data_IF_641874764222
#
_entry.id   IF_641874764222
#
_cell.length_a   1.000
_cell.length_b   1.000
_cell.length_c   1.000
_cell.angle_alpha   90.00
_cell.angle_beta   90.00
_cell.angle_gamma   90.00
#
_symmetry.space_group_name_H-M   'P 1'
#
loop_
_entity.id
_entity.type
_entity.pdbx_description
1 polymer ?
#
# COMPACT_ATOMS: atom_id res chain seq x y z
N UNK A 1 44.12 2.24 -73.86
CA UNK A 1 43.37 3.52 -72.85
C UNK A 1 42.00 2.10 -72.67
N UNK A 2 42.08 1.14 -72.39
CA UNK A 2 40.86 0.03 -71.79
C UNK A 2 40.49 -0.77 -71.34
N UNK A 3 42.09 -0.78 -70.08
CA UNK A 3 42.18 -1.17 -69.21
C UNK A 3 42.34 -0.40 -67.66
N UNK A 4 42.60 0.77 -68.12
CA UNK A 4 42.32 1.63 -66.74
C UNK A 4 41.19 2.10 -66.45
N UNK A 5 39.94 1.88 -66.69
CA UNK A 5 38.85 1.93 -66.13
C UNK A 5 37.82 1.24 -65.32
N UNK A 6 38.68 0.10 -65.58
CA UNK A 6 38.08 -1.19 -65.19
C UNK A 6 39.01 -1.56 -63.41
N UNK A 7 40.04 -0.79 -63.32
CA UNK A 7 40.84 -1.01 -61.76
C UNK A 7 40.25 0.04 -60.95
N UNK A 8 39.07 1.13 -61.53
CA UNK A 8 38.59 2.37 -60.83
C UNK A 8 37.03 1.74 -60.07
N UNK A 9 36.63 1.02 -60.41
CA UNK A 9 35.30 0.31 -60.10
C UNK A 9 35.76 -1.10 -58.58
N UNK A 10 36.37 -1.63 -58.77
CA UNK A 10 36.68 -2.25 -57.82
C UNK A 10 37.04 -1.63 -56.21
N UNK A 11 37.05 -0.59 -55.76
CA UNK A 11 37.24 0.12 -54.42
C UNK A 11 36.20 0.32 -54.04
N UNK A 12 35.10 0.55 -54.25
CA UNK A 12 34.12 1.38 -53.81
C UNK A 12 33.23 0.47 -52.94
N UNK A 13 33.66 -0.58 -52.75
CA UNK A 13 32.90 -1.87 -51.69
C UNK A 13 33.32 -2.34 -50.42
N UNK A 14 34.22 -1.69 -50.13
CA UNK A 14 34.67 -1.26 -48.42
C UNK A 14 34.51 -0.17 -47.69
N UNK A 15 33.08 0.82 -47.50
CA UNK A 15 32.78 1.55 -46.32
C UNK A 15 31.75 1.09 -45.47
N UNK A 16 32.04 0.12 -45.18
CA UNK A 16 30.94 -0.66 -44.21
C UNK A 16 30.72 -0.18 -43.21
N UNK A 17 30.26 1.08 -42.78
CA UNK A 17 29.84 1.23 -41.34
C UNK A 17 29.44 0.80 -40.69
N UNK A 18 30.17 0.08 -39.73
CA UNK A 18 29.59 -0.52 -38.75
C UNK A 18 28.74 0.47 -37.63
N UNK A 19 27.95 0.80 -37.45
CA UNK A 19 27.29 1.20 -36.80
C UNK A 19 27.30 0.44 -35.36
N UNK A 20 27.84 0.64 -34.43
CA UNK A 20 27.96 -0.09 -32.84
C UNK A 20 26.96 1.29 -32.10
N UNK A 21 25.69 1.36 -32.81
CA UNK A 21 25.03 1.19 -31.74
C UNK A 21 24.19 -0.35 -31.24
N UNK A 22 24.87 -0.97 -30.51
CA UNK A 22 23.54 -1.99 -30.05
C UNK A 22 22.49 -1.07 -29.27
N UNK A 23 21.65 -0.58 -29.99
CA UNK A 23 20.60 -0.89 -28.68
C UNK A 23 20.43 -2.00 -28.04
N UNK A 24 20.61 -1.48 -26.52
CA UNK A 24 20.04 -2.26 -25.37
C UNK A 24 18.39 -2.85 -26.04
N UNK A 25 18.55 -4.28 -26.44
CA UNK A 25 17.64 -4.68 -26.46
C UNK A 25 16.59 -4.82 -25.34
N UNK A 26 15.69 -3.64 -24.98
CA UNK A 26 14.93 -3.56 -23.91
C UNK A 26 14.23 -5.47 -23.71
N UNK A 27 14.93 -6.07 -22.59
CA UNK A 27 14.90 -6.93 -21.67
C UNK A 27 13.09 -7.16 -21.98
N UNK A 28 12.18 -7.73 -22.70
CA UNK A 28 10.62 -7.77 -22.28
C UNK A 28 10.55 -8.33 -21.00
N UNK A 29 9.93 -7.48 -20.03
CA UNK A 29 9.60 -8.49 -18.44
C UNK A 29 8.31 -8.30 -19.01
N UNK A 30 7.39 -9.25 -18.14
CA UNK A 30 6.23 -9.58 -18.44
C UNK A 30 5.84 -8.95 -17.00
N UNK A 31 4.24 -8.79 -17.19
CA UNK A 31 3.27 -8.59 -16.35
C UNK A 31 3.49 -9.17 -15.00
N UNK A 32 3.47 -8.43 -13.44
CA UNK A 32 3.89 -9.00 -12.45
C UNK A 32 2.02 -9.52 -12.00
N UNK A 33 2.17 -10.88 -10.95
CA UNK A 33 1.06 -11.47 -10.87
C UNK A 33 0.65 -12.10 -9.19
N UNK A 34 0.16 -12.23 -8.62
CA UNK A 34 -0.13 -12.10 -7.71
C UNK A 34 -1.21 -11.77 -6.59
N UNK A 35 -2.08 -12.16 -5.13
CA UNK A 35 -2.72 -11.71 -4.78
C UNK A 35 -2.04 -10.50 -3.92
N UNK A 36 -3.42 -9.64 -3.34
CA UNK A 36 -2.80 -8.69 -3.24
C UNK A 36 -2.26 -9.07 -1.14
N UNK A 37 -1.21 -9.30 -0.90
CA UNK A 37 -0.49 -9.05 0.21
C UNK A 37 0.00 -10.35 0.65
N UNK A 38 0.23 -11.16 -0.58
CA UNK A 38 0.80 -12.48 -0.59
C UNK A 38 2.34 -12.23 -1.16
N UNK A 39 3.31 -12.61 -0.46
CA UNK A 39 4.90 -12.74 -0.36
C UNK A 39 5.15 -13.93 -0.91
N UNK A 40 5.73 -14.36 -2.24
CA UNK A 40 6.60 -15.41 -2.14
C UNK A 40 7.96 -15.35 -1.47
N UNK A 41 8.08 -16.50 -0.33
CA UNK A 41 9.30 -16.76 0.34
C UNK A 41 10.24 -17.86 -0.39
N UNK A 42 11.44 -17.47 -1.15
CA UNK A 42 12.27 -18.16 -1.62
C UNK A 42 13.39 -19.21 -0.90
N UNK A 43 13.07 -20.08 -0.71
CA UNK A 43 13.94 -20.65 0.37
C UNK A 43 14.17 -22.39 0.04
N UNK A 44 14.88 -22.81 0.90
CA UNK A 44 14.97 -24.55 0.74
C UNK A 44 14.16 -24.93 1.61
N UNK A 45 13.28 -26.02 1.66
CA UNK A 45 12.41 -26.30 2.85
C UNK A 45 12.81 -26.67 4.51
N UNK A 46 14.25 -27.32 4.63
CA UNK A 46 14.42 -27.22 5.65
C UNK A 46 15.23 -26.23 6.66
N UNK A 47 15.43 -24.86 5.84
CA UNK A 47 15.49 -23.38 6.44
C UNK A 47 14.26 -22.94 6.74
N UNK A 48 13.04 -23.21 6.07
CA UNK A 48 11.60 -22.79 6.19
C UNK A 48 11.59 -23.66 7.39
N UNK A 49 11.62 -24.73 7.51
CA UNK A 49 11.29 -25.36 9.05
C UNK A 49 11.78 -24.98 10.42
N UNK A 50 12.97 -24.37 9.96
CA UNK A 50 14.24 -24.48 11.35
C UNK A 50 13.50 -22.76 11.65
N UNK A 51 14.42 -22.09 12.45
CA UNK A 51 14.55 -20.81 13.35
C UNK A 51 14.73 -19.59 12.21
N UNK A 52 15.05 -20.14 10.82
CA UNK A 52 15.17 -18.84 9.92
C UNK A 52 13.67 -18.71 9.50
N UNK A 53 12.94 -19.73 9.31
CA UNK A 53 11.36 -19.77 8.71
C UNK A 53 10.57 -18.93 9.72
N UNK A 54 11.04 -19.25 11.11
CA UNK A 54 10.09 -18.61 12.22
C UNK A 54 10.71 -16.91 12.52
N UNK A 55 12.11 -16.51 12.13
CA UNK A 55 11.66 -14.98 11.76
C UNK A 55 11.63 -14.53 10.77
N UNK A 56 11.65 -15.28 9.08
CA UNK A 56 10.72 -14.67 8.58
C UNK A 56 9.21 -14.87 8.45
N UNK A 57 8.59 -15.66 9.40
CA UNK A 57 7.29 -15.34 9.91
C UNK A 57 7.06 -14.13 10.98
N UNK A 58 8.08 -14.05 11.77
CA UNK A 58 7.82 -13.16 12.73
C UNK A 58 8.12 -11.55 11.96
N UNK A 59 8.52 -11.32 11.09
CA UNK A 59 8.72 -10.45 10.12
C UNK A 59 7.52 -10.11 9.32
N UNK A 60 6.96 -11.44 8.34
CA UNK A 60 6.15 -10.89 7.28
C UNK A 60 4.60 -11.26 7.85
N UNK A 61 4.50 -11.80 8.55
CA UNK A 61 2.64 -12.17 9.48
C UNK A 61 2.58 -11.41 10.64
N UNK A 62 3.72 -10.65 10.78
CA UNK A 62 3.42 -9.45 11.86
C UNK A 62 1.97 -8.84 11.82
N UNK A 63 0.82 -9.28 13.28
CA UNK A 63 -0.38 -8.01 12.70
C UNK A 63 -0.45 -7.09 12.73
N UNK A 64 -1.29 -6.60 12.01
CA UNK A 64 -1.80 -5.52 11.46
C UNK A 64 -2.25 -4.49 12.77
N UNK A 65 -2.10 -3.51 13.14
CA UNK A 65 -2.60 -3.10 14.41
C UNK A 65 -3.69 -2.13 13.81
N UNK A 66 -4.87 -2.07 14.70
CA UNK A 66 -6.13 -1.59 14.52
C UNK A 66 -7.36 -2.17 13.62
N UNK A 67 -7.23 -4.04 13.48
CA UNK A 67 -8.31 -4.90 13.57
C UNK A 67 -8.69 -5.46 14.82
N UNK A 68 -10.14 -5.83 14.53
CA UNK A 68 -10.88 -6.53 15.82
C UNK A 68 -10.01 -7.48 15.88
N UNK A 69 -9.59 -8.27 15.35
CA UNK A 69 -8.75 -9.98 15.19
C UNK A 69 -7.36 -9.21 14.33
N UNK A 70 -6.60 -10.38 15.42
CA UNK A 70 -5.14 -10.51 14.67
C UNK A 70 -5.18 -11.04 12.95
N UNK A 71 -4.66 -10.33 12.19
CA UNK A 71 -4.72 -10.67 10.72
C UNK A 71 -3.40 -10.23 10.18
N UNK A 72 -2.07 -11.69 9.52
CA UNK A 72 -0.81 -11.32 9.13
C UNK A 72 -0.81 -9.96 8.25
N UNK A 73 -0.03 -9.24 8.37
CA UNK A 73 0.08 -8.59 7.71
C UNK A 73 0.35 -9.18 5.82
N UNK A 74 1.17 -9.88 5.71
CA UNK A 74 1.06 -10.88 4.69
C UNK A 74 0.88 -12.50 4.93
N UNK A 75 0.07 -12.70 4.00
CA UNK A 75 0.09 -14.17 3.59
C UNK A 75 1.39 -14.84 2.77
N UNK A 76 2.00 -15.62 3.54
CA UNK A 76 3.05 -16.54 3.00
C UNK A 76 3.35 -17.66 2.06
N UNK A 77 3.68 -18.04 1.17
CA UNK A 77 4.05 -18.56 0.53
C UNK A 77 5.22 -19.04 0.06
N UNK A 78 6.28 -20.06 0.79
CA UNK A 78 7.24 -20.59 0.45
C UNK A 78 7.20 -21.21 -0.87
N UNK A 79 8.28 -20.65 -1.63
CA UNK A 79 8.42 -21.87 -2.83
C UNK A 79 10.31 -22.60 -2.82
N UNK A 80 10.76 -23.52 -2.63
CA UNK A 80 11.95 -24.52 -2.55
C UNK A 80 13.00 -23.55 -3.93
N UNK A 81 14.09 -23.27 -4.06
CA UNK A 81 14.44 -22.91 -4.98
C UNK A 81 14.53 -23.77 -6.28
N UNK A 82 14.37 -24.96 -6.31
CA UNK A 82 14.45 -25.58 -7.37
C UNK A 82 13.59 -25.43 -8.37
N UNK A 83 12.24 -25.23 -7.62
CA UNK A 83 11.19 -24.47 -8.34
C UNK A 83 10.37 -23.28 -8.75
N UNK A 84 11.68 -22.58 -7.95
CA UNK A 84 11.23 -21.30 -8.87
C UNK A 84 11.66 -20.77 -10.00
N UNK A 85 10.77 -21.10 -11.05
CA UNK A 85 10.91 -20.76 -12.27
C UNK A 85 9.01 -20.44 -12.89
N UNK A 86 9.58 -19.86 -14.26
CA UNK A 86 8.41 -20.11 -14.86
C UNK A 86 7.00 -18.89 -14.57
N UNK A 87 6.08 -19.30 -13.98
CA UNK A 87 4.67 -18.62 -13.84
C UNK A 87 5.21 -18.23 -11.72
N UNK A 88 6.10 -19.15 -11.37
CA UNK A 88 6.19 -18.43 -10.05
C UNK A 88 6.64 -17.07 -10.30
N UNK A 89 7.78 -17.13 -10.55
CA UNK A 89 8.53 -15.69 -10.80
C UNK A 89 8.05 -14.73 -10.70
N UNK A 90 6.37 -14.81 -11.53
CA UNK A 90 6.21 -13.44 -11.47
C UNK A 90 5.42 -12.53 -10.31
N UNK A 91 5.53 -13.14 -9.30
CA UNK A 91 5.04 -12.86 -7.76
C UNK A 91 5.73 -11.53 -7.94
N UNK A 92 4.86 -10.18 -7.37
CA UNK A 92 4.91 -8.98 -7.24
C UNK A 92 5.96 -8.83 -6.08
N UNK A 93 5.68 -9.42 -4.55
CA UNK A 93 6.69 -9.34 -3.60
C UNK A 93 7.24 -10.74 -3.30
N UNK A 94 8.35 -10.63 -3.88
CA UNK A 94 9.41 -12.16 -3.53
C UNK A 94 10.37 -11.86 -2.37
N UNK A 95 10.86 -12.30 -1.53
CA UNK A 95 11.86 -12.39 -0.11
C UNK A 95 12.88 -13.62 -0.66
N UNK A 96 13.89 -13.63 -0.84
CA UNK A 96 15.12 -14.60 -1.39
C UNK A 96 16.20 -14.68 -0.13
N UNK A 97 16.11 -16.18 0.12
CA UNK A 97 17.28 -16.51 1.69
C UNK A 97 18.08 -17.12 0.52
N UNK A 98 19.12 -16.10 1.22
CA UNK A 98 20.81 -17.42 0.30
C UNK A 98 21.96 -17.67 1.70
N UNK A 99 21.98 -18.71 1.56
CA UNK A 99 22.53 -19.28 2.89
C UNK A 99 24.36 -19.05 1.82
N UNK A 100 25.43 -19.62 2.74
CA UNK A 100 26.87 -19.33 2.40
C UNK A 100 26.84 -18.43 1.62
N UNK A 101 26.61 -16.96 1.76
CA UNK A 101 26.80 -16.11 1.23
C UNK A 101 27.18 -14.82 2.21
N UNK A 102 28.07 -13.93 1.72
CA UNK A 102 28.11 -12.63 2.02
C UNK A 102 26.75 -12.02 3.47
N UNK A 103 27.12 -11.74 4.54
CA UNK A 103 25.79 -11.09 5.15
C UNK A 103 25.54 -10.12 4.96
N UNK A 104 24.27 -9.58 4.45
CA UNK A 104 23.73 -8.70 3.85
C UNK A 104 22.00 -8.60 3.04
N UNK A 105 21.61 -7.64 3.49
CA UNK A 105 20.45 -7.28 2.51
C UNK A 105 20.49 -6.36 0.55
N UNK A 106 19.45 -7.00 0.00
CA UNK A 106 19.64 -6.17 -1.36
C UNK A 106 18.14 -6.16 -1.32
N UNK A 107 17.89 -4.94 -2.46
CA UNK A 107 16.25 -4.52 -2.85
C UNK A 107 16.31 -3.93 -4.11
N UNK A 108 15.75 -5.14 -5.16
CA UNK A 108 15.63 -5.17 -6.30
C UNK A 108 14.28 -4.92 -6.70
N UNK A 109 14.45 -4.14 -7.98
CA UNK A 109 12.90 -4.10 -8.65
C UNK A 109 12.86 -4.91 -10.12
N UNK A 110 11.80 -5.16 -10.17
CA UNK A 110 11.58 -5.73 -11.76
C UNK A 110 12.48 -6.78 -12.54
N UNK A 111 12.55 -7.57 -11.29
CA UNK A 111 13.73 -8.60 -11.44
C UNK A 111 13.55 -9.76 -12.57
N UNK A 112 12.36 -10.17 -12.64
CA UNK A 112 11.66 -11.12 -13.24
C UNK A 112 10.20 -10.73 -13.87
N UNK A 113 9.43 -9.77 -13.30
CA UNK A 113 8.43 -9.24 -13.65
C UNK A 113 7.81 -8.19 -13.28
N UNK A 114 7.05 -7.31 -13.95
CA UNK A 114 7.11 -5.58 -13.80
C UNK A 114 5.45 -5.32 -13.31
N UNK A 115 5.33 -4.67 -12.51
CA UNK A 115 5.94 -4.57 -11.21
C UNK A 115 6.19 -5.25 -10.43
N UNK A 116 7.40 -5.86 -10.04
CA UNK A 116 8.06 -6.11 -8.70
C UNK A 116 8.84 -5.86 -7.73
N UNK A 117 9.24 -6.19 -6.37
CA UNK A 117 9.66 -6.11 -5.58
C UNK A 117 10.74 -7.27 -4.93
N UNK A 118 11.95 -7.41 -5.56
CA UNK A 118 12.62 -8.66 -4.72
C UNK A 118 13.24 -8.13 -3.77
N UNK A 119 13.67 -8.41 -2.59
CA UNK A 119 14.41 -8.72 -1.36
C UNK A 119 15.05 -9.90 -1.08
N UNK A 120 16.72 -9.52 -1.11
CA UNK A 120 17.15 -10.69 -1.06
C UNK A 120 18.11 -10.71 0.33
N UNK A 121 17.82 -11.02 1.44
CA UNK A 121 18.49 -11.59 2.53
C UNK A 121 19.69 -12.39 2.06
N UNK A 122 20.71 -12.63 2.95
CA UNK A 122 22.20 -13.66 2.72
C UNK A 122 23.14 -13.44 4.24
N UNK A 123 23.78 -14.48 4.10
CA UNK A 123 24.32 -14.77 5.41
C UNK A 123 25.44 -16.22 5.38
N UNK A 124 26.07 -15.79 5.85
CA UNK A 124 27.04 -17.37 5.71
C UNK A 124 26.62 -18.69 6.81
N UNK A 125 25.97 -18.03 7.73
CA UNK A 125 25.35 -18.43 8.68
C UNK A 125 23.71 -18.67 9.29
N UNK A 126 22.75 -19.52 9.89
CA UNK A 126 21.76 -18.73 9.60
C UNK A 126 20.64 -18.02 10.50
N UNK A 127 22.25 -17.99 11.72
CA UNK A 127 22.27 -16.79 12.75
C UNK A 127 22.09 -14.97 11.85
N UNK A 128 23.39 -14.94 10.91
CA UNK A 128 23.43 -13.85 10.17
C UNK A 128 22.22 -13.64 9.44
N UNK A 129 21.94 -14.52 9.07
CA UNK A 129 20.38 -14.67 8.05
C UNK A 129 19.12 -14.00 8.86
N UNK A 130 18.90 -14.56 10.24
CA UNK A 130 18.22 -14.10 11.16
C UNK A 130 18.42 -12.31 11.74
N UNK A 131 19.25 -12.39 12.06
CA UNK A 131 20.09 -10.82 12.07
C UNK A 131 19.64 -9.79 11.43
N UNK A 132 19.79 -10.34 10.36
CA UNK A 132 19.74 -9.41 9.16
C UNK A 132 18.33 -9.23 8.67
N UNK A 133 17.12 -9.84 9.23
CA UNK A 133 15.66 -10.19 9.10
C UNK A 133 15.33 -8.83 10.05
N UNK A 134 15.81 -9.59 11.28
CA UNK A 134 15.82 -8.44 12.06
C UNK A 134 15.88 -6.64 12.65
N UNK A 135 17.28 -7.10 12.16
CA UNK A 135 18.12 -5.66 11.64
C UNK A 135 16.93 -4.73 10.82
N UNK A 136 16.20 -5.37 9.69
CA UNK A 136 15.45 -4.49 8.68
C UNK A 136 14.30 -4.85 9.20
N UNK A 137 13.54 -5.73 9.96
CA UNK A 137 12.09 -6.08 9.91
C UNK A 137 11.26 -4.61 9.26
N UNK A 138 11.53 -3.21 9.97
CA UNK A 138 10.49 -2.38 9.35
C UNK A 138 10.55 -2.11 8.14
N UNK A 139 12.03 -1.82 7.20
CA UNK A 139 12.26 -1.86 5.83
C UNK A 139 11.46 -2.70 5.38
N UNK A 140 11.82 -3.88 4.96
CA UNK A 140 11.22 -5.22 4.77
C UNK A 140 9.40 -4.94 4.27
N UNK A 141 8.69 -4.65 5.42
CA UNK A 141 7.78 -4.44 5.33
C UNK A 141 7.02 -3.77 4.78
N UNK A 142 7.50 -2.31 4.95
CA UNK A 142 7.42 -0.69 4.58
C UNK A 142 7.54 -1.46 2.51
N UNK A 143 8.45 -1.94 2.62
CA UNK A 143 8.95 -2.23 1.06
C UNK A 143 7.85 -2.90 0.36
N UNK A 144 7.47 -4.19 0.76
CA UNK A 144 6.01 -4.67 0.13
C UNK A 144 5.39 -3.83 0.61
N UNK A 145 4.65 -3.45 1.52
CA UNK A 145 3.41 -3.02 1.38
C UNK A 145 3.23 -1.50 0.81
N UNK A 146 4.11 -0.90 0.59
CA UNK A 146 4.16 0.08 -0.52
C UNK A 146 4.00 -0.16 -1.87
N UNK A 147 4.55 -1.52 -2.37
CA UNK A 147 4.39 -2.01 -3.71
C UNK A 147 2.88 -2.72 -3.41
N UNK A 148 2.42 -2.86 -2.62
CA UNK A 148 0.89 -3.74 -2.67
C UNK A 148 0.03 -2.34 -2.78
N UNK A 149 0.31 -1.07 -1.76
CA UNK A 149 -0.41 0.15 -2.08
C UNK A 149 -0.46 0.83 -4.12
N UNK A 150 0.62 0.64 -4.19
CA UNK A 150 1.11 1.06 -5.65
C UNK A 150 0.01 -0.21 -6.55
N UNK A 151 -0.06 -1.49 -6.51
CA UNK A 151 -0.58 -2.43 -7.05
C UNK A 151 -2.29 -2.45 -7.17
N UNK A 152 -3.03 -1.81 -5.56
CA UNK A 152 -4.07 -1.83 -5.49
C UNK A 152 -4.11 -0.14 -6.28
N UNK A 153 -3.67 0.78 -6.18
CA UNK A 153 -3.69 2.14 -7.19
C UNK A 153 -3.77 1.79 -8.38
N UNK A 154 -2.37 0.92 -8.76
CA UNK A 154 -2.59 0.71 -10.36
C UNK A 154 -4.30 -0.11 -10.43
N UNK A 155 -4.52 -0.67 -10.25
CA UNK A 155 -5.79 -1.93 -10.39
C UNK A 155 -6.95 -0.37 -10.20
N UNK A 156 -6.87 0.52 -9.55
CA UNK A 156 -7.85 1.34 -9.71
C UNK A 156 -8.13 2.39 -10.70
N UNK A 157 -7.17 2.86 -11.57
CA UNK A 157 -6.67 3.73 -12.45
C UNK A 157 -7.26 2.73 -13.43
N UNK A 158 -7.58 1.38 -13.65
CA UNK A 158 -8.08 0.66 -14.59
C UNK A 158 -9.52 1.69 -15.06
N UNK A 159 -10.56 1.59 -14.30
CA UNK A 159 -11.71 2.30 -14.25
C UNK A 159 -11.72 3.64 -13.14
N UNK A 160 -11.06 4.68 -13.47
CA UNK A 160 -10.98 5.79 -12.58
C UNK A 160 -12.05 6.76 -11.69
N UNK A 161 -12.49 6.91 -11.03
CA UNK A 161 -13.73 7.50 -10.69
C UNK A 161 -13.07 8.82 -9.93
N UNK A 162 -13.83 9.97 -10.25
CA UNK A 162 -13.14 10.58 -9.09
C UNK A 162 -14.44 12.00 -9.42
N UNK A 163 -14.94 12.39 -7.82
CA UNK A 163 -16.29 12.93 -7.50
C UNK A 163 -15.68 14.50 -7.88
N UNK A 164 -16.33 15.53 -8.90
CA UNK A 164 -16.43 16.91 -8.98
C UNK A 164 -16.66 17.71 -7.87
N UNK A 165 -17.78 17.17 -7.45
CA UNK A 165 -18.09 17.98 -5.78
C UNK A 165 -17.14 18.18 -5.32
N UNK A 166 -16.01 16.47 -4.65
CA UNK A 166 -15.11 17.34 -3.71
C UNK A 166 -14.14 18.12 -4.36
N UNK A 167 -13.76 17.82 -5.61
CA UNK A 167 -12.94 19.46 -5.67
C UNK A 167 -13.34 20.25 -6.17
N UNK A 168 -14.54 20.53 -6.00
CA UNK A 168 -15.10 21.65 -5.98
C UNK A 168 -15.41 22.96 -4.72
N UNK A 169 -15.80 21.79 -3.84
CA UNK A 169 -15.88 22.45 -2.37
C UNK A 169 -14.93 21.97 -1.82
N UNK A 170 -14.12 21.09 -1.50
CA UNK A 170 -13.00 21.05 -0.64
C UNK A 170 -11.49 21.32 -1.17
N UNK A 171 -11.78 21.54 -2.51
CA UNK A 171 -10.78 22.28 -3.18
C UNK A 171 -9.17 20.75 -3.32
N UNK A 172 -9.72 19.51 -3.55
CA UNK A 172 -8.76 18.32 -3.15
C UNK A 172 -9.24 17.50 -4.75
N UNK A 173 -8.49 16.29 -4.92
CA UNK A 173 -9.09 15.20 -5.61
C UNK A 173 -8.95 14.00 -4.85
N UNK A 174 -9.12 13.19 -5.29
CA UNK A 174 -9.10 11.39 -4.99
C UNK A 174 -9.47 10.50 -5.47
N UNK A 175 -8.93 9.67 -6.29
CA UNK A 175 -9.33 8.50 -6.87
C UNK A 175 -9.80 7.44 -6.10
N UNK A 176 -10.78 7.25 -6.88
CA UNK A 176 -11.80 5.83 -6.38
C UNK A 176 -11.95 5.03 -7.52
N UNK A 177 -12.18 3.42 -7.12
CA UNK A 177 -13.02 2.54 -7.98
C UNK A 177 -14.10 3.12 -7.92
N UNK A 178 -14.60 3.20 -9.65
CA UNK A 178 -16.39 3.44 -10.18
C UNK A 178 -17.58 2.74 -9.29
N UNK A 179 -17.14 1.97 -8.70
CA UNK A 179 -18.24 1.11 -7.58
C UNK A 179 -18.60 1.82 -6.57
N UNK A 180 -17.82 3.07 -6.15
CA UNK A 180 -18.04 4.02 -4.91
C UNK A 180 -18.68 4.75 -5.12
N UNK A 181 -19.65 5.20 -4.34
CA UNK A 181 -21.02 6.14 -4.23
C UNK A 181 -21.02 7.33 -3.51
N UNK A 182 -20.99 8.45 -3.48
CA UNK A 182 -21.80 9.73 -2.26
C UNK A 182 -22.24 9.22 -1.64
N UNK A 183 -22.87 8.87 -0.47
CA UNK A 183 -24.16 8.35 0.27
C UNK A 183 -24.63 9.71 1.09
N UNK A 184 -23.56 10.64 1.31
CA UNK A 184 -23.97 11.90 2.23
C UNK A 184 -23.33 13.11 1.85
N UNK A 185 -23.29 14.40 1.22
CA UNK A 185 -22.29 15.10 1.19
C UNK A 185 -22.97 16.56 1.69
N UNK A 186 -22.17 17.44 2.05
CA UNK A 186 -22.76 18.68 2.77
C UNK A 186 -22.06 20.12 1.94
N UNK A 187 -21.27 20.71 2.31
CA UNK A 187 -20.02 21.95 1.93
C UNK A 187 -18.88 21.53 2.49
N UNK A 188 -18.34 21.16 3.23
CA UNK A 188 -17.43 20.49 4.32
C UNK A 188 -17.40 19.25 4.26
N UNK A 189 -18.43 18.36 4.55
CA UNK A 189 -18.55 16.86 4.71
C UNK A 189 -18.81 16.10 3.13
N UNK A 190 -17.87 14.81 3.44
CA UNK A 190 -18.20 13.77 2.37
C UNK A 190 -18.67 12.55 2.90
N UNK A 191 -19.22 11.60 2.64
CA UNK A 191 -19.56 10.38 3.04
C UNK A 191 -19.39 9.47 1.94
N UNK A 192 -18.60 8.69 1.61
CA UNK A 192 -18.46 7.86 0.32
C UNK A 192 -18.45 6.36 0.29
N UNK A 193 -19.25 5.55 -0.01
CA UNK A 193 -19.47 3.91 -0.01
C UNK A 193 -19.28 3.44 -0.83
N UNK A 194 -18.96 1.92 -0.86
CA UNK A 194 -18.92 0.43 -1.68
C UNK A 194 -19.55 -0.21 -0.91
N UNK A 195 -21.37 -1.17 -1.06
CA UNK A 195 -21.19 -2.64 -0.84
C UNK A 195 -20.43 -3.28 -1.52
N UNK A 196 -20.20 -4.48 -0.08
CA UNK A 196 -19.35 -5.50 -0.64
C UNK A 196 -20.19 -6.79 0.04
N UNK A 197 -20.18 -8.13 -0.46
CA UNK A 197 -20.88 -9.35 -0.24
C UNK A 197 -21.12 -9.45 1.13
N UNK A 198 -20.30 -8.72 2.14
CA UNK A 198 -20.43 -9.11 3.53
C UNK A 198 -20.36 -7.77 4.28
N UNK A 199 -20.73 -6.34 3.48
CA UNK A 199 -20.78 -5.55 4.49
C UNK A 199 -20.89 -4.46 3.36
N UNK A 200 -20.01 -3.38 3.96
CA UNK A 200 -19.66 -2.22 3.45
C UNK A 200 -18.01 -1.78 3.47
N UNK A 201 -17.52 -0.72 2.40
CA UNK A 201 -16.38 -0.02 2.62
C UNK A 201 -16.96 1.41 2.61
N UNK A 202 -16.17 2.52 3.29
CA UNK A 202 -16.76 3.67 3.58
C UNK A 202 -15.43 4.41 4.12
N UNK A 203 -15.39 5.72 2.87
CA UNK A 203 -14.58 6.65 3.40
C UNK A 203 -15.34 8.29 3.72
N UNK A 204 -14.66 8.57 4.52
CA UNK A 204 -15.61 9.84 4.79
C UNK A 204 -14.02 11.28 4.66
N UNK A 205 -14.65 12.07 3.80
CA UNK A 205 -13.52 13.52 3.82
C UNK A 205 -14.26 14.45 3.89
N UNK A 206 -13.56 15.22 5.09
CA UNK A 206 -13.98 16.80 5.81
C UNK A 206 -13.25 17.48 6.11
N UNK A 207 -13.20 18.90 5.82
CA UNK A 207 -12.09 19.57 6.59
C UNK A 207 -12.52 20.36 8.14
N UNK A 208 -11.55 21.29 8.32
CA UNK A 208 -11.62 21.64 9.83
C UNK A 208 -10.37 23.12 10.02
N UNK A 209 -10.86 23.96 10.78
CA UNK A 209 -10.24 25.20 11.10
C UNK A 209 -8.78 25.12 11.48
N UNK A 210 -7.97 25.56 10.80
CA UNK A 210 -6.39 25.09 11.53
C UNK A 210 -5.90 24.97 12.69
N UNK A 211 -7.17 25.67 13.34
CA UNK A 211 -6.89 25.77 14.78
C UNK A 211 -7.32 24.42 15.74
N UNK A 212 -8.32 23.46 14.68
CA UNK A 212 -8.69 21.95 15.35
C UNK A 212 -8.06 21.34 16.13
N UNK A 213 -6.65 20.91 15.32
CA UNK A 213 -5.53 20.61 16.11
C UNK A 213 -4.35 20.79 16.66
N UNK A 214 -4.19 20.69 17.79
CA UNK A 214 -2.76 21.31 18.19
C UNK A 214 -1.70 20.29 18.80
N UNK A 215 -0.92 20.63 18.14
CA UNK A 215 0.45 19.51 18.47
C UNK A 215 0.87 19.63 20.15
N UNK A 216 -0.08 18.88 20.70
CA UNK A 216 0.47 18.34 22.47
C UNK A 216 0.54 16.84 22.65
N UNK A 217 0.38 16.92 24.23
CA UNK A 217 0.47 15.68 24.64
C UNK A 217 -0.96 14.97 24.81
N UNK A 218 -2.01 15.79 24.02
CA UNK A 218 -3.46 15.02 24.48
C UNK A 218 -3.79 15.01 21.95
N UNK A 219 -3.23 14.96 22.13
CA UNK A 219 -3.25 15.28 20.31
C UNK A 219 -4.18 13.31 19.73
N UNK A 220 -3.98 12.59 20.60
CA UNK A 220 -4.73 11.33 20.17
C UNK A 220 -6.14 11.84 20.57
N UNK A 221 -6.50 12.16 21.92
CA UNK A 221 -7.42 12.62 22.33
C UNK A 221 -8.06 13.70 21.28
N UNK A 222 -7.64 14.64 21.08
CA UNK A 222 -8.18 15.61 20.01
C UNK A 222 -8.61 14.99 18.76
N UNK A 223 -7.99 14.52 17.93
CA UNK A 223 -8.49 13.15 16.98
C UNK A 223 -9.67 12.69 17.17
N UNK A 224 -9.80 12.03 18.30
CA UNK A 224 -10.79 10.87 18.71
C UNK A 224 -12.18 11.72 19.01
N UNK A 225 -11.79 13.02 19.66
CA UNK A 225 -13.19 14.12 20.00
C UNK A 225 -13.34 14.51 18.26
N UNK A 226 -12.43 15.00 17.69
CA UNK A 226 -12.69 15.87 16.08
C UNK A 226 -13.85 14.29 16.04
N UNK A 227 -12.91 12.93 15.49
CA UNK A 227 -13.29 11.98 14.74
C UNK A 227 -15.31 11.74 15.01
N UNK A 228 -15.25 11.61 16.71
CA UNK A 228 -16.31 10.94 17.26
C UNK A 228 -17.63 12.59 16.93
N UNK A 229 -17.16 13.52 17.21
CA UNK A 229 -17.71 14.65 16.89
C UNK A 229 -18.88 14.95 15.30
N UNK A 230 -17.54 14.17 14.14
CA UNK A 230 -17.74 14.17 13.15
C UNK A 230 -18.93 12.85 12.93
N UNK A 231 -18.52 11.86 13.35
CA UNK A 231 -18.98 10.30 13.03
C UNK A 231 -20.56 10.50 13.76
N UNK A 232 -20.75 11.42 15.00
CA UNK A 232 -22.14 11.51 15.33
C UNK A 232 -23.09 12.83 14.67
N UNK A 233 -22.40 13.64 14.25
CA UNK A 233 -23.03 14.89 12.90
C UNK A 233 -23.40 13.62 11.85
N UNK A 234 -22.95 13.59 10.78
CA UNK A 234 -23.07 12.44 9.77
C UNK A 234 -23.36 11.52 9.46
N UNK A 235 -22.67 10.40 10.48
CA UNK A 235 -23.03 8.95 10.35
C UNK A 235 -23.55 8.42 11.04
N UNK A 236 -25.09 8.00 10.92
CA UNK A 236 -26.16 7.73 11.09
C UNK A 236 -26.07 6.11 11.03
N UNK A 237 -26.54 5.29 12.25
CA UNK A 237 -26.68 4.02 11.76
C UNK A 237 -27.95 3.46 11.32
N UNK A 238 -28.27 2.17 10.92
CA UNK A 238 -29.36 1.61 10.45
C UNK A 238 -30.31 2.03 12.12
N UNK A 239 -30.25 1.61 13.11
CA UNK A 239 -30.95 1.82 14.77
C UNK A 239 -31.33 3.26 14.72
N UNK A 240 -32.44 4.21 14.79
CA UNK A 240 -32.75 5.25 15.83
C UNK A 240 -31.61 5.51 16.71
N UNK A 241 -31.35 6.82 16.82
CA UNK A 241 -30.43 7.41 17.73
C UNK A 241 -29.00 7.09 17.38
N UNK A 242 -28.70 5.57 16.42
CA UNK A 242 -26.98 5.03 16.82
C UNK A 242 -26.06 6.07 15.81
N UNK A 243 -24.66 5.99 16.06
CA UNK A 243 -24.37 6.89 15.48
C UNK A 243 -22.80 6.49 15.81
N UNK A 244 -21.47 6.58 14.34
CA UNK A 244 -20.55 6.09 14.00
C UNK A 244 -19.63 6.74 15.14
N UNK A 245 -18.77 6.39 16.52
CA UNK A 245 -17.88 6.72 17.45
C UNK A 245 -16.70 5.60 17.39
N UNK A 246 -15.68 5.88 18.20
CA UNK A 246 -14.41 5.69 18.80
C UNK A 246 -14.63 4.27 19.44
N UNK A 247 -14.61 3.17 19.58
CA UNK A 247 -14.19 1.85 20.86
C UNK A 247 -13.40 1.99 21.34
N UNK A 248 -13.77 2.70 23.01
CA UNK A 248 -13.38 3.10 24.09
C UNK A 248 -12.38 2.03 24.87
N UNK A 249 -12.41 0.56 24.51
CA UNK A 249 -11.77 -0.47 24.58
C UNK A 249 -10.33 -0.38 24.05
N UNK A 250 -10.47 0.24 23.20
CA UNK A 250 -9.17 0.10 22.27
C UNK A 250 -8.38 1.50 21.68
N UNK A 251 -7.44 2.00 22.34
CA UNK A 251 -6.64 3.17 22.42
C UNK A 251 -6.08 3.07 20.97
N UNK A 252 -6.27 4.14 19.88
CA UNK A 252 -6.07 4.16 18.94
C UNK A 252 -4.60 4.66 18.29
N UNK A 253 -3.94 3.62 17.59
CA UNK A 253 -2.67 4.29 17.85
C UNK A 253 -2.15 5.55 16.65
N UNK A 254 -1.70 6.33 16.83
CA UNK A 254 -1.11 7.57 16.35
C UNK A 254 0.33 7.58 15.84
N UNK A 255 0.01 7.87 14.81
CA UNK A 255 1.76 8.45 13.97
C UNK A 255 1.65 9.70 13.26
N UNK A 256 2.75 10.27 12.98
CA UNK A 256 2.94 11.20 11.74
C UNK A 256 3.86 10.61 10.41
N UNK A 257 3.63 10.59 9.79
CA UNK A 257 3.37 10.57 8.20
C UNK A 257 3.48 11.96 7.40
N UNK A 258 3.77 11.49 5.81
CA UNK A 258 3.37 12.27 5.12
C UNK A 258 2.40 12.07 3.68
N UNK A 259 1.41 12.73 3.14
CA UNK A 259 0.40 12.72 2.53
C UNK A 259 0.43 14.04 1.83
N UNK A 260 0.41 13.89 0.38
CA UNK A 260 0.52 14.51 -0.94
C UNK A 260 1.72 16.37 -0.63
N UNK A 261 3.21 15.40 -0.21
CA UNK A 261 4.00 16.19 0.47
C UNK A 261 3.79 17.08 1.83
N UNK A 262 2.41 16.91 2.31
CA UNK A 262 2.29 17.68 3.80
C UNK A 262 2.15 16.84 4.86
N UNK A 263 2.73 16.96 5.64
CA UNK A 263 2.78 17.08 7.37
C UNK A 263 1.00 16.37 7.85
N UNK A 264 1.60 15.09 7.78
CA UNK A 264 -0.07 14.21 8.30
C UNK A 264 0.08 13.36 9.59
N UNK A 265 -0.99 13.07 10.03
CA UNK A 265 -1.00 12.45 11.82
C UNK A 265 -2.07 11.49 10.61
N UNK A 266 -1.65 10.03 11.05
CA UNK A 266 -2.10 8.66 10.84
C UNK A 266 -2.73 7.77 12.34
N UNK A 267 -3.76 7.78 12.21
CA UNK A 267 -4.53 7.08 13.11
C UNK A 267 -5.14 5.68 12.85
N UNK A 268 -4.88 4.65 13.45
CA UNK A 268 -5.85 3.54 13.33
C UNK A 268 -6.28 3.17 14.63
N UNK A 269 -7.54 2.78 14.59
CA UNK A 269 -7.87 2.03 15.35
C UNK A 269 -9.59 1.54 15.33
N UNK A 270 -10.50 0.83 15.84
CA UNK A 270 -11.78 0.32 15.94
C UNK A 270 -12.83 1.28 15.86
N UNK A 271 -13.57 1.50 15.53
CA UNK A 271 -15.09 1.93 15.35
C UNK A 271 -16.03 1.15 15.91
N UNK A 272 -17.10 2.34 16.25
CA UNK A 272 -18.56 1.36 16.57
C UNK A 272 -19.73 1.77 16.61
N UNK A 273 -21.07 1.14 16.34
CA UNK A 273 -21.99 2.24 16.57
C UNK A 273 -22.21 2.75 18.04
N UNK A 274 -22.72 3.43 18.29
CA UNK A 274 -23.65 3.93 19.54
C UNK A 274 -24.71 3.57 19.65
N UNK A 275 -25.20 2.32 20.33
CA UNK A 275 -26.61 1.90 20.07
C UNK A 275 -27.30 0.67 19.37
N UNK A 276 -26.13 0.31 19.12
CA UNK A 276 -26.05 -0.72 17.59
C UNK A 276 -24.85 -1.48 17.85
N UNK A 277 -25.03 -2.99 17.39
CA UNK A 277 -23.87 -3.97 17.42
C UNK A 277 -22.90 -4.18 16.09
N UNK A 278 -22.59 -3.34 15.82
CA UNK A 278 -21.98 -3.02 14.71
C UNK A 278 -20.33 -2.14 14.98
N UNK A 279 -19.25 -2.71 14.83
CA UNK A 279 -17.99 -2.21 14.33
C UNK A 279 -16.96 -2.89 13.26
N UNK A 280 -15.51 -1.72 13.72
CA UNK A 280 -14.36 -2.53 12.66
C UNK A 280 -13.62 -1.49 12.61
N UNK A 281 -12.37 -2.10 12.03
CA UNK A 281 -11.13 -1.25 11.44
C UNK A 281 -11.33 0.34 11.23
N UNK A 282 -11.21 1.19 11.41
CA UNK A 282 -10.73 2.63 10.50
C UNK A 282 -8.99 2.62 10.69
N UNK A 283 -8.62 3.68 9.63
CA UNK A 283 -7.47 4.55 9.16
C UNK A 283 -8.17 5.73 8.84
N UNK A 284 -7.39 7.32 9.66
CA UNK A 284 -7.55 8.47 9.02
C UNK A 284 -6.65 9.10 9.25
N UNK A 285 -5.98 9.54 8.30
CA UNK A 285 -5.53 10.65 7.69
C UNK A 285 -6.07 11.87 8.03
N UNK A 286 -5.10 13.05 8.92
CA UNK A 286 -4.96 14.69 9.06
C UNK A 286 -4.25 15.10 8.58
N UNK A 287 -4.59 15.89 7.82
CA UNK A 287 -3.35 16.14 6.31
C UNK A 287 -3.34 17.72 7.11
N UNK A 288 -2.25 18.46 7.18
CA UNK A 288 -1.46 19.46 7.36
C UNK A 288 -1.48 20.60 6.49
N UNK A 289 -2.72 21.54 5.81
CA UNK A 289 -2.76 22.23 4.64
C UNK A 289 -2.16 23.46 5.27
N UNK A 290 -1.11 23.88 5.73
CA UNK A 290 -0.43 25.09 5.98
C UNK A 290 -1.04 26.31 5.25
N UNK A 291 -0.97 26.03 3.67
CA UNK A 291 -1.17 26.83 2.59
C UNK A 291 -2.51 28.00 2.81
N UNK A 292 -3.62 26.83 3.00
CA UNK A 292 -4.93 26.72 2.97
C UNK A 292 -5.50 27.23 4.70
N UNK A 293 -4.54 26.92 5.64
CA UNK A 293 -4.98 27.09 7.02
C UNK A 293 -6.04 26.04 7.49
N UNK A 294 -6.28 25.18 7.35
CA UNK A 294 -6.74 24.17 7.35
C UNK A 294 -6.32 22.42 7.77
N UNK A 295 -7.09 21.61 8.47
CA UNK A 295 -6.91 20.69 8.29
C UNK A 295 -7.71 19.53 7.10
N UNK A 296 -7.29 18.97 6.66
CA UNK A 296 -8.09 18.01 5.64
C UNK A 296 -8.11 16.37 6.24
N UNK A 297 -9.27 15.82 6.72
CA UNK A 297 -9.21 14.66 7.06
C UNK A 297 -9.61 13.66 6.27
N UNK A 298 -9.12 12.53 5.72
CA UNK A 298 -9.57 11.48 5.07
C UNK A 298 -10.25 10.16 5.78
N UNK A 299 -11.33 9.52 6.22
CA UNK A 299 -10.85 8.67 6.97
C UNK A 299 -11.76 7.45 5.94
N UNK A 300 -11.01 6.16 6.30
CA UNK A 300 -11.39 5.18 5.34
C UNK A 300 -12.02 3.96 7.00
N UNK A 301 -13.51 3.68 7.22
CA UNK A 301 -13.86 2.57 7.71
C UNK A 301 -14.69 1.47 7.14
N UNK A 302 -14.23 0.08 7.55
CA UNK A 302 -15.04 -0.83 7.18
C UNK A 302 -16.31 -2.26 8.26
N UNK A 303 -16.98 -1.99 7.65
CA UNK A 303 -18.19 -3.02 8.23
C UNK A 303 -18.14 -4.48 6.99
N UNK A 304 -17.25 -5.22 8.06
CA UNK A 304 -17.34 -6.40 7.33
C UNK A 304 -16.96 -8.18 7.95
N UNK A 305 -18.56 -8.18 9.26
CA UNK A 305 -18.46 -9.42 9.75
C UNK A 305 -17.95 -10.84 9.04
N UNK A 306 -17.39 -11.38 9.97
CA UNK A 306 -17.14 -12.83 9.75
C UNK A 306 -15.96 -12.89 8.85
N UNK A 307 -15.39 -11.90 8.16
CA UNK A 307 -14.41 -12.14 6.52
C UNK A 307 -12.81 -11.18 7.30
N UNK A 308 -11.55 -11.94 6.63
CA UNK A 308 -10.64 -11.03 6.98
C UNK A 308 -10.76 -9.72 6.56
N UNK A 309 -10.70 -7.90 7.36
CA UNK A 309 -10.48 -6.93 7.03
C UNK A 309 -9.21 -6.15 6.61
N UNK A 310 -8.21 -6.88 6.59
CA UNK A 310 -6.59 -6.01 6.12
C UNK A 310 -6.60 -5.74 4.72
N UNK A 311 -6.89 -6.85 3.95
CA UNK A 311 -7.08 -6.37 1.95
C UNK A 311 -8.23 -4.78 1.68
N UNK A 312 -9.49 -5.41 2.94
CA UNK A 312 -9.91 -3.60 2.34
C UNK A 312 -9.93 -2.44 3.04
N UNK A 313 -8.97 -2.47 4.50
CA UNK A 313 -7.96 -1.48 4.96
C UNK A 313 -6.82 -1.28 3.90
N UNK A 314 -6.45 -2.09 3.10
CA UNK A 314 -5.50 -1.82 2.20
C UNK A 314 -5.98 -0.77 1.11
N UNK A 315 -7.45 -1.49 0.47
CA UNK A 315 -7.88 -0.43 -0.22
C UNK A 315 -8.55 1.03 0.15
N UNK A 316 -8.79 1.25 1.55
CA UNK A 316 -9.03 2.35 2.09
C UNK A 316 -7.33 3.47 2.07
N UNK A 317 -6.40 2.97 2.43
CA UNK A 317 -5.04 3.63 2.63
C UNK A 317 -5.16 3.88 1.55
N UNK A 318 -4.79 2.91 0.59
CA UNK A 318 -4.61 3.13 -1.62
C UNK A 318 -5.40 4.17 -1.61
N UNK A 319 -6.80 3.95 -1.78
CA UNK A 319 -7.45 5.57 -2.00
C UNK A 319 -6.44 6.91 -1.54
N UNK A 320 -7.01 7.05 0.31
CA UNK A 320 -6.60 7.88 0.45
C UNK A 320 -5.28 8.83 0.08
N UNK A 321 -4.30 7.12 -0.17
CA UNK A 321 -2.76 8.02 -0.39
C UNK A 321 -3.22 8.59 -1.92
N UNK A 322 -4.43 8.50 -2.57
CA UNK A 322 -4.23 9.41 -3.95
C UNK A 322 -4.90 10.74 -4.01
N UNK A 323 -4.86 11.43 -2.49
CA UNK A 323 -5.21 12.59 -2.41
C UNK A 323 -4.68 14.01 -3.12
N UNK A 324 -4.78 14.52 -3.49
CA UNK A 324 -4.03 15.80 -4.20
C UNK A 324 -4.42 17.03 -3.91
N UNK A 325 -4.51 17.85 -3.13
CA UNK A 325 -4.60 18.99 -2.27
C UNK A 325 -4.10 20.44 -3.39
N UNK A 326 -5.37 21.25 -3.78
CA UNK A 326 -4.93 22.39 -4.24
C UNK A 326 -4.53 23.70 -3.70
#
# INVERSE_FOLDING_TARGET
>A
MRYIVLSFICVMFFVSCGDKNKSKSERFIQDSSGAINNVSVVTENEIWDGRVGEAIRAVLAKPIYGLPQDEPMFTISQIPPAVFSGFVTKNRTVLMVKLNREKGIDFSENVYAKPQKVITVSGKTREEVIEVLQENDAKIRETFRNAEIAERQRQMAKSPHSFESIKEKLKLTVGFPSVYRVAKSTDNFFWIRKDITTGTTNLMIFELPYSAIKRNDSLVNQVIKIRDSVGKLHIEGGVEGSYLATEEAYTPYLAETIIDNKPALETKGIWELRNAFMGGPFINYAIEDKINKRWVVLEGFVFAPSVDKRNYMLEMEAIIKTVKLE
#
